data_IF_093499417238
#
_entry.id   IF_093499417238
#
_cell.length_a   1.000
_cell.length_b   1.000
_cell.length_c   1.000
_cell.angle_alpha   90.00
_cell.angle_beta   90.00
_cell.angle_gamma   90.00
#
_symmetry.space_group_name_H-M   'P 1'
#
loop_
_entity.id
_entity.type
_entity.pdbx_description
1 polymer ?
#
# COMPACT_ATOMS: atom_id res chain seq x y z
N UNK A 1 33.12 16.00 -10.13
CA UNK A 1 31.83 15.62 -9.51
C UNK A 1 30.81 16.03 -9.12
N UNK A 2 30.46 17.35 -9.92
CA UNK A 2 28.94 17.89 -10.57
C UNK A 2 28.53 16.86 -10.88
N UNK A 3 28.91 16.05 -12.62
CA UNK A 3 28.20 14.77 -13.23
C UNK A 3 27.43 13.69 -11.94
N UNK A 4 28.86 13.04 -11.10
CA UNK A 4 27.88 12.01 -10.25
C UNK A 4 27.04 12.37 -9.77
N UNK A 5 26.72 13.52 -8.96
CA UNK A 5 26.06 14.08 -8.08
C UNK A 5 24.27 14.04 -9.42
N UNK A 6 24.73 14.91 -9.88
CA UNK A 6 23.21 14.89 -11.14
C UNK A 6 23.02 13.71 -11.44
N UNK A 7 23.67 12.77 -12.00
CA UNK A 7 23.55 10.93 -12.36
C UNK A 7 23.01 10.47 -11.18
N UNK A 8 23.14 10.38 -9.58
CA UNK A 8 22.69 10.17 -8.69
C UNK A 8 21.43 10.28 -8.45
N UNK A 9 21.07 12.10 -8.60
CA UNK A 9 19.85 12.46 -8.32
C UNK A 9 18.62 11.97 -9.29
N UNK A 10 19.36 11.97 -10.38
CA UNK A 10 18.30 11.46 -11.63
C UNK A 10 17.74 9.94 -11.76
N UNK A 11 18.75 9.21 -11.02
CA UNK A 11 18.34 7.67 -11.05
C UNK A 11 17.76 7.87 -9.60
N UNK A 12 17.97 8.36 -7.84
CA UNK A 12 17.17 8.31 -7.50
C UNK A 12 16.06 8.90 -7.59
N UNK A 13 15.63 9.46 -8.06
CA UNK A 13 14.37 10.08 -8.96
C UNK A 13 13.45 8.98 -9.42
N UNK A 14 14.30 8.35 -10.66
CA UNK A 14 13.38 6.85 -11.29
C UNK A 14 13.38 5.86 -10.29
N UNK A 15 14.19 5.45 -9.14
CA UNK A 15 14.04 4.15 -8.00
C UNK A 15 12.92 4.55 -7.37
N UNK A 16 12.93 5.88 -6.99
CA UNK A 16 11.65 6.16 -5.90
C UNK A 16 10.32 6.02 -6.85
N UNK A 17 10.37 6.58 -8.33
CA UNK A 17 9.08 6.45 -9.16
C UNK A 17 8.71 5.10 -9.41
N UNK A 18 9.84 4.04 -9.47
CA UNK A 18 9.77 2.50 -9.61
C UNK A 18 9.13 2.17 -8.41
N UNK A 19 9.43 2.36 -7.41
CA UNK A 19 8.97 1.65 -6.31
C UNK A 19 7.12 2.25 -5.81
N UNK A 20 7.21 3.40 -6.18
CA UNK A 20 5.59 4.00 -6.14
C UNK A 20 4.71 3.11 -7.33
N UNK A 21 5.26 3.00 -8.23
CA UNK A 21 4.91 2.04 -9.19
C UNK A 21 4.34 0.88 -9.11
N UNK A 22 5.54 0.01 -8.48
CA UNK A 22 5.53 -1.38 -8.19
C UNK A 22 4.50 -1.45 -6.82
N UNK A 23 4.69 -0.62 -6.02
CA UNK A 23 4.03 -0.67 -4.75
C UNK A 23 2.02 -0.52 -5.12
N UNK A 24 2.13 0.17 -5.75
CA UNK A 24 0.45 0.85 -6.58
C UNK A 24 0.07 -0.48 -6.83
N UNK A 25 0.88 -0.84 -7.85
CA UNK A 25 0.53 -1.93 -8.46
C UNK A 25 -0.15 -3.51 -7.56
N UNK A 26 0.58 -3.41 -6.64
CA UNK A 26 0.73 -4.36 -5.98
C UNK A 26 -0.57 -4.38 -4.72
N UNK A 27 -0.92 -3.15 -4.15
CA UNK A 27 -2.13 -3.37 -3.74
C UNK A 27 -3.24 -2.87 -4.66
N UNK A 28 -3.16 -2.28 -5.66
CA UNK A 28 -4.27 -2.51 -6.83
C UNK A 28 -4.64 -4.29 -6.86
N UNK A 29 -3.71 -4.65 -7.20
CA UNK A 29 -3.75 -6.17 -7.23
C UNK A 29 -4.23 -6.97 -6.08
N UNK A 30 -3.75 -7.23 -5.33
CA UNK A 30 -4.11 -7.98 -3.64
C UNK A 30 -5.41 -7.14 -3.33
N UNK A 31 -6.06 -5.98 -3.82
CA UNK A 31 -7.43 -5.83 -3.07
C UNK A 31 -8.27 -5.48 -4.17
N UNK A 32 -8.40 -6.03 -5.42
CA UNK A 32 -8.85 -6.78 -6.26
C UNK A 32 -9.28 -8.01 -6.21
N UNK A 33 -8.10 -9.01 -5.79
CA UNK A 33 -8.03 -10.11 -5.57
C UNK A 33 -9.15 -10.73 -4.34
N UNK A 34 -9.17 -9.73 -3.53
CA UNK A 34 -9.88 -9.86 -1.84
C UNK A 34 -10.98 -9.77 -2.30
N UNK A 35 -11.29 -8.41 -3.54
CA UNK A 35 -12.98 -8.30 -3.73
C UNK A 35 -13.86 -8.90 -4.54
N UNK A 36 -12.66 -9.63 -5.43
CA UNK A 36 -13.50 -11.27 -5.95
C UNK A 36 -13.51 -11.94 -4.99
N UNK A 37 -12.64 -12.36 -4.08
CA UNK A 37 -13.22 -13.51 -2.98
C UNK A 37 -13.97 -13.42 -2.08
N UNK A 38 -14.64 -11.74 -1.77
CA UNK A 38 -15.37 -11.67 -0.68
C UNK A 38 -17.31 -11.48 -1.97
N UNK A 39 -16.87 -11.56 -3.37
CA UNK A 39 -18.18 -11.63 -3.78
C UNK A 39 -18.41 -13.08 -4.20
N UNK A 40 -17.31 -14.21 -4.14
CA UNK A 40 -17.28 -15.34 -4.75
C UNK A 40 -17.23 -16.48 -3.21
N UNK A 41 -17.31 -15.82 -2.38
CA UNK A 41 -17.31 -16.57 -0.75
C UNK A 41 -18.30 -18.01 -0.80
N UNK A 42 -19.32 -17.35 -1.01
CA UNK A 42 -20.48 -18.20 -0.96
C UNK A 42 -21.07 -19.03 -2.65
N UNK A 43 -21.32 -20.18 -2.24
CA UNK A 43 -21.90 -20.91 -4.06
C UNK A 43 -23.44 -21.57 -3.53
N UNK A 44 -24.30 -20.88 -3.90
CA UNK A 44 -24.49 -19.68 -4.75
C UNK A 44 -24.41 -18.51 -4.35
N UNK A 45 -23.82 -17.19 -5.41
CA UNK A 45 -23.51 -15.90 -4.45
C UNK A 45 -25.06 -15.26 -3.24
N UNK A 46 -25.75 -15.55 -4.25
CA UNK A 46 -27.26 -15.32 -3.96
C UNK A 46 -27.93 -15.47 -2.33
N UNK A 47 -26.64 -16.85 -1.86
CA UNK A 47 -26.91 -17.79 -0.25
C UNK A 47 -26.15 -16.27 0.58
N UNK A 48 -25.77 -15.44 0.33
CA UNK A 48 -24.76 -14.62 0.87
C UNK A 48 -25.77 -13.27 1.72
N UNK A 49 -26.89 -13.25 0.91
CA UNK A 49 -28.34 -12.22 1.13
C UNK A 49 -29.65 -13.17 1.59
N UNK A 50 -29.39 -14.47 0.98
CA UNK A 50 -29.99 -15.20 1.11
C UNK A 50 -29.91 -16.45 2.15
N UNK A 51 -29.69 -16.29 3.27
CA UNK A 51 -29.73 -17.23 4.53
C UNK A 51 -30.03 -18.51 4.63
N UNK A 52 -31.36 -18.38 3.89
CA UNK A 52 -32.56 -20.22 3.63
C UNK A 52 -31.86 -20.86 2.40
N UNK A 53 -31.06 -20.29 1.41
CA UNK A 53 -30.55 -21.09 0.39
C UNK A 53 -29.70 -22.03 1.08
N UNK A 54 -29.74 -23.14 0.01
CA UNK A 54 -28.92 -24.45 0.07
C UNK A 54 -27.95 -23.97 -0.49
N UNK A 55 -26.59 -24.48 -0.28
CA UNK A 55 -25.59 -23.69 -0.51
C UNK A 55 -23.91 -23.35 0.17
N UNK A 56 -22.79 -23.64 -0.02
CA UNK A 56 -21.83 -23.66 0.59
C UNK A 56 -21.26 -22.34 1.01
N UNK A 57 -20.50 -21.84 1.99
CA UNK A 57 -20.15 -20.23 2.00
C UNK A 57 -18.62 -20.61 3.11
N UNK A 58 -17.79 -19.66 2.86
CA UNK A 58 -16.30 -20.10 3.19
C UNK A 58 -16.67 -19.94 4.85
N UNK A 59 -16.16 -20.62 5.63
CA UNK A 59 -16.10 -20.81 7.23
C UNK A 59 -15.44 -19.48 7.69
N UNK A 60 -16.18 -19.45 9.26
CA UNK A 60 -15.85 -17.72 9.54
C UNK A 60 -14.57 -18.17 9.80
N UNK A 61 -13.83 -19.40 9.53
CA UNK A 61 -11.96 -19.22 9.53
C UNK A 61 -11.51 -18.75 8.94
N UNK A 62 -11.69 -18.98 8.07
CA UNK A 62 -11.37 -18.07 6.61
C UNK A 62 -11.55 -16.22 6.01
N UNK A 63 -13.01 -16.34 6.93
CA UNK A 63 -12.77 -15.13 6.68
C UNK A 63 -12.09 -14.17 7.12
N UNK A 64 -11.93 -14.62 8.71
CA UNK A 64 -10.81 -14.25 10.03
C UNK A 64 -10.11 -13.92 9.26
N UNK A 65 -9.22 -15.33 8.63
CA UNK A 65 -7.79 -15.61 8.10
C UNK A 65 -7.60 -14.15 6.94
N UNK A 66 -8.77 -14.21 5.69
CA UNK A 66 -8.77 -13.02 4.95
C UNK A 66 -8.64 -11.21 5.34
N UNK A 67 -9.32 -11.18 6.28
CA UNK A 67 -9.21 -10.08 6.89
C UNK A 67 -7.79 -9.48 7.15
N UNK A 68 -7.60 -10.85 8.59
CA UNK A 68 -6.30 -10.67 8.73
C UNK A 68 -5.20 -10.74 7.68
N UNK A 69 -5.42 -11.04 6.84
CA UNK A 69 -4.31 -10.62 5.59
C UNK A 69 -4.55 -9.40 5.37
N UNK A 70 -5.23 -9.10 5.01
CA UNK A 70 -5.61 -7.55 4.66
C UNK A 70 -5.25 -6.68 5.42
N UNK A 71 -5.24 -6.73 6.87
CA UNK A 71 -4.72 -5.87 7.87
C UNK A 71 -3.68 -5.99 7.48
N UNK A 72 -2.61 -7.20 7.57
CA UNK A 72 -1.55 -6.54 7.16
C UNK A 72 -0.58 -5.74 6.31
N UNK A 73 -1.45 -6.58 5.16
CA UNK A 73 -0.95 -5.79 3.96
C UNK A 73 -1.22 -4.58 3.85
N UNK A 74 -2.38 -4.28 4.61
CA UNK A 74 -2.51 -2.33 4.71
C UNK A 74 -1.36 -1.71 5.63
N UNK A 75 -1.48 -2.56 6.82
CA UNK A 75 -0.23 -1.41 7.32
C UNK A 75 1.51 -1.99 6.97
N UNK A 76 1.49 -2.67 6.34
CA UNK A 76 2.98 -2.55 5.53
C UNK A 76 3.26 -1.74 4.35
N UNK A 77 1.99 -1.52 3.66
CA UNK A 77 1.68 -0.36 2.50
C UNK A 77 1.94 0.62 3.29
N UNK A 78 1.02 1.18 4.29
CA UNK A 78 1.30 2.50 5.44
C UNK A 78 3.05 2.73 5.80
N UNK A 79 3.49 1.86 6.17
CA UNK A 79 4.66 1.83 6.79
C UNK A 79 5.63 1.95 5.51
N UNK A 80 5.68 1.96 4.09
CA UNK A 80 6.50 1.63 2.68
C UNK A 80 6.23 3.02 2.03
N UNK A 81 5.04 3.31 2.90
CA UNK A 81 5.02 5.16 2.52
C UNK A 81 5.23 5.91 3.19
N UNK A 82 4.96 5.58 4.72
CA UNK A 82 5.74 6.37 5.35
C UNK A 82 7.09 6.81 5.87
N UNK A 83 7.56 5.44 5.26
CA UNK A 83 9.35 5.21 5.29
C UNK A 83 10.02 5.93 3.85
N UNK A 84 9.43 6.04 2.90
CA UNK A 84 9.48 6.52 1.45
C UNK A 84 10.18 7.54 1.73
N UNK A 85 9.80 8.40 2.49
CA UNK A 85 10.15 10.10 2.11
C UNK A 85 11.59 10.33 3.29
N UNK A 86 11.62 9.42 3.62
CA UNK A 86 13.00 9.74 5.13
C UNK A 86 14.60 9.24 4.53
N UNK A 87 14.82 8.36 3.34
CA UNK A 87 16.03 8.17 2.69
C UNK A 87 16.34 9.58 1.41
N UNK A 88 14.83 9.95 0.94
CA UNK A 88 15.09 11.04 0.21
C UNK A 88 15.43 12.01 0.88
N UNK A 89 14.94 12.52 1.76
CA UNK A 89 15.67 13.52 2.84
C UNK A 89 16.99 13.73 3.43
N UNK A 90 17.58 12.29 3.86
CA UNK A 90 18.65 12.34 3.77
C UNK A 90 19.87 12.74 2.95
N UNK A 91 19.49 12.05 1.48
CA UNK A 91 20.46 12.40 0.36
C UNK A 91 19.96 13.47 -0.50
N UNK A 92 19.75 14.62 -0.34
CA UNK A 92 19.44 16.00 -0.94
C UNK A 92 19.88 16.62 -0.06
N UNK A 93 20.75 17.54 -0.60
CA UNK A 93 20.56 19.18 -0.28
C UNK A 93 19.62 20.02 -0.27
N UNK A 94 18.25 19.67 0.14
CA UNK A 94 17.65 20.66 0.16
C UNK A 94 17.39 21.52 1.16
N UNK A 95 17.35 22.68 0.92
CA UNK A 95 17.21 23.44 1.28
C UNK A 95 15.99 23.41 2.38
N UNK A 96 16.47 24.86 3.50
CA UNK A 96 15.67 23.81 4.87
C UNK A 96 14.39 23.81 4.61
N UNK A 97 13.58 24.22 4.11
CA UNK A 97 12.28 25.18 3.87
C UNK A 97 11.37 23.35 3.48
N UNK A 98 12.34 22.70 2.23
CA UNK A 98 11.82 21.78 1.71
C UNK A 98 11.76 20.75 2.85
N UNK A 99 12.88 20.42 3.42
CA UNK A 99 12.72 19.31 4.76
C UNK A 99 11.67 19.97 5.78
N UNK A 100 11.52 21.51 6.16
CA UNK A 100 10.38 21.52 7.20
C UNK A 100 9.27 21.06 6.61
N UNK A 101 8.91 21.63 5.25
CA UNK A 101 7.80 21.20 4.61
C UNK A 101 7.04 19.94 4.52
N UNK A 102 8.15 18.83 4.35
CA UNK A 102 8.05 17.25 3.96
C UNK A 102 7.96 17.11 5.68
N UNK A 103 8.64 17.63 6.88
CA UNK A 103 8.36 17.05 8.27
C UNK A 103 7.19 17.35 8.64
N UNK A 104 6.67 18.35 8.48
CA UNK A 104 5.38 19.18 8.84
C UNK A 104 4.04 18.33 7.97
N UNK A 105 4.21 17.93 6.60
CA UNK A 105 3.51 17.04 5.82
C UNK A 105 3.52 15.19 6.81
N UNK A 106 4.75 15.45 6.75
CA UNK A 106 5.01 14.09 7.38
C UNK A 106 3.63 13.51 9.37
N UNK A 107 4.34 14.84 9.92
CA UNK A 107 3.72 14.97 10.90
C UNK A 107 2.24 14.94 11.14
N UNK A 108 1.67 15.88 9.73
CA UNK A 108 0.31 16.40 10.19
C UNK A 108 -0.32 15.21 9.06
N UNK A 109 0.53 14.00 8.70
CA UNK A 109 -0.22 13.09 8.23
C UNK A 109 -0.56 12.16 9.11
N UNK A 110 -0.08 11.70 10.51
CA UNK A 110 -0.28 10.95 11.08
C UNK A 110 -1.37 11.68 12.33
N UNK A 111 -1.56 13.10 12.07
CA UNK A 111 -2.51 12.89 13.08
C UNK A 111 -4.03 13.05 12.29
#
# INVERSE_FOLDING_TARGET
MSLAITLLRFSIFKIYRYIIWVSLGLVVVWSNGILFWDIFQCRPVEKQWDKAMDGFCASPEQVISAAYAMSVMSVLSDWLYALMPIPILWNVNLTLKTKLAALIILAFGIL
#
